data_IF_543216645904
#
_entry.id   IF_543216645904
#
_cell.length_a   1.000
_cell.length_b   1.000
_cell.length_c   1.000
_cell.angle_alpha   90.00
_cell.angle_beta   90.00
_cell.angle_gamma   90.00
#
_symmetry.space_group_name_H-M   'P 1'
#
loop_
_entity.id
_entity.type
_entity.pdbx_description
1 polymer ?
#
# COMPACT_ATOMS: atom_id res chain seq x y z
N UNK A 1 -13.11 -8.86 5.28
CA UNK A 1 -12.45 -7.75 4.80
C UNK A 1 -11.84 -7.83 3.61
N UNK A 2 -11.02 -7.13 2.51
CA UNK A 2 -10.24 -7.08 1.86
C UNK A 2 -9.38 -5.93 1.94
N UNK A 3 -8.35 -5.53 0.85
CA UNK A 3 -7.24 -5.01 0.76
C UNK A 3 -7.24 -4.32 -0.44
N UNK A 4 -6.25 -3.14 -0.88
CA UNK A 4 -5.76 -2.58 -1.59
C UNK A 4 -4.78 -1.77 -1.47
N UNK A 5 -3.47 -2.25 -2.19
CA UNK A 5 -2.47 -1.67 -2.49
C UNK A 5 -2.02 -0.47 -3.17
N UNK A 6 -1.89 0.83 -3.30
CA UNK A 6 -1.86 1.94 -3.71
C UNK A 6 -0.66 2.19 -4.43
N UNK A 7 0.38 1.35 -3.86
CA UNK A 7 1.90 0.88 -4.06
C UNK A 7 1.74 -0.40 -5.07
N UNK A 8 1.32 0.14 -6.47
CA UNK A 8 1.67 -0.87 -7.88
C UNK A 8 3.00 -1.75 -7.32
N UNK A 9 4.29 -1.11 -7.54
CA UNK A 9 5.36 -1.82 -7.59
C UNK A 9 5.80 -3.02 -6.26
N UNK A 10 5.31 -2.56 -5.16
CA UNK A 10 5.23 -3.03 -4.04
C UNK A 10 4.35 -4.81 -4.23
N UNK A 11 3.85 -5.00 -5.24
CA UNK A 11 3.58 -6.44 -5.80
C UNK A 11 4.47 -7.56 -5.38
N UNK A 12 5.70 -7.35 -6.13
CA UNK A 12 6.25 -8.18 -6.33
C UNK A 12 6.69 -8.76 -5.02
N UNK A 13 6.78 -7.72 -3.71
CA UNK A 13 7.32 -7.85 -2.42
C UNK A 13 6.12 -9.19 -1.75
N UNK A 14 5.01 -8.10 -2.16
CA UNK A 14 3.73 -9.34 -1.42
C UNK A 14 3.84 -10.69 -1.98
N UNK A 15 4.32 -10.70 -3.53
CA UNK A 15 3.88 -12.24 -3.93
C UNK A 15 5.03 -13.01 -3.22
N UNK A 16 6.21 -11.95 -3.18
CA UNK A 16 7.12 -13.31 -2.50
C UNK A 16 7.24 -13.38 -0.65
N UNK A 17 6.43 -12.67 -0.16
CA UNK A 17 5.87 -12.72 1.17
C UNK A 17 4.98 -14.26 1.21
N UNK A 18 4.07 -14.09 0.16
CA UNK A 18 2.76 -15.04 -0.19
C UNK A 18 3.30 -16.50 -0.30
N UNK A 19 4.56 -16.32 -1.36
CA UNK A 19 5.61 -18.20 -1.49
C UNK A 19 6.15 -17.93 -0.12
N UNK A 20 6.85 -17.45 0.65
CA UNK A 20 7.21 -17.44 1.99
C UNK A 20 6.43 -18.21 2.93
N UNK A 21 5.51 -17.43 3.14
CA UNK A 21 4.26 -18.08 4.24
C UNK A 21 3.17 -19.08 3.14
N UNK A 22 3.27 -19.79 2.25
CA UNK A 22 2.91 -20.92 1.79
C UNK A 22 1.37 -20.27 1.52
N UNK A 23 0.93 -19.39 1.29
CA UNK A 23 0.04 -18.83 0.89
C UNK A 23 -0.15 -18.74 -1.01
N UNK A 24 -0.46 -19.59 -1.23
CA UNK A 24 -0.53 -20.01 -3.03
C UNK A 24 -1.55 -21.17 -3.33
N UNK A 25 -1.82 -20.55 -4.42
CA UNK A 25 -2.53 -21.93 -4.71
C UNK A 25 -1.16 -23.07 -4.91
N UNK A 26 -2.05 -24.68 -5.54
CA UNK A 26 -1.18 -25.58 -5.38
C UNK A 26 -0.11 -25.61 -6.97
N UNK A 27 -1.07 -25.23 -7.69
CA UNK A 27 -0.12 -24.65 -8.80
C UNK A 27 0.92 -23.92 -8.80
N UNK A 28 0.52 -22.83 -8.12
CA UNK A 28 1.85 -21.74 -7.77
C UNK A 28 2.99 -21.95 -6.73
N UNK A 29 2.30 -22.83 -5.87
CA UNK A 29 3.45 -23.73 -4.95
C UNK A 29 4.74 -24.40 -5.89
N UNK A 30 3.95 -25.22 -6.46
CA UNK A 30 5.11 -26.07 -7.28
C UNK A 30 5.77 -25.69 -8.55
N UNK A 31 5.65 -24.18 -8.83
CA UNK A 31 6.13 -23.55 -10.14
C UNK A 31 6.78 -22.46 -9.02
N UNK A 32 6.88 -22.25 -7.74
CA UNK A 32 7.38 -21.30 -6.91
C UNK A 32 7.68 -21.41 -5.68
N UNK A 33 8.37 -22.81 -5.40
CA UNK A 33 8.72 -23.53 -3.96
C UNK A 33 9.67 -22.65 -3.22
N UNK A 34 9.71 -22.57 -2.01
CA UNK A 34 10.47 -21.56 -1.05
C UNK A 34 11.99 -22.07 -1.15
N UNK A 35 12.68 -21.52 -2.46
CA UNK A 35 14.22 -21.64 -2.88
C UNK A 35 14.50 -20.70 -3.50
N UNK A 36 15.89 -20.59 -3.60
CA UNK A 36 16.47 -19.85 -4.63
C UNK A 36 16.04 -19.77 -6.10
N UNK A 37 15.80 -21.03 -6.58
CA UNK A 37 15.27 -21.40 -7.94
C UNK A 37 13.70 -20.84 -7.86
N UNK A 38 12.97 -21.34 -7.10
CA UNK A 38 11.41 -20.76 -7.00
C UNK A 38 11.13 -19.14 -7.21
N UNK A 39 12.07 -18.26 -6.04
CA UNK A 39 11.99 -17.16 -6.12
C UNK A 39 12.67 -16.57 -7.33
N UNK A 40 13.89 -17.19 -7.82
CA UNK A 40 14.63 -16.29 -9.27
C UNK A 40 13.38 -16.53 -10.23
N UNK A 41 12.53 -17.72 -10.40
CA UNK A 41 11.70 -18.06 -11.13
C UNK A 41 9.99 -16.90 -10.93
N UNK A 42 10.05 -16.80 -9.63
CA UNK A 42 8.64 -15.61 -9.64
C UNK A 42 9.43 -14.37 -10.23
N UNK A 43 10.81 -14.28 -9.99
CA UNK A 43 10.93 -12.93 -10.43
C UNK A 43 10.77 -12.54 -11.65
N UNK A 44 11.13 -13.43 -12.35
CA UNK A 44 11.41 -13.24 -14.15
C UNK A 44 10.17 -13.64 -14.59
N UNK A 45 8.83 -13.95 -14.16
CA UNK A 45 7.75 -14.02 -14.44
C UNK A 45 6.95 -13.14 -14.11
N UNK A 46 7.11 -12.52 -12.91
CA UNK A 46 6.59 -10.95 -12.64
C UNK A 46 6.56 -9.65 -13.72
N UNK A 47 8.22 -10.13 -14.00
CA UNK A 47 8.45 -9.04 -15.25
C UNK A 47 8.85 -9.10 -16.32
N UNK A 48 8.59 -10.60 -16.93
CA UNK A 48 8.16 -11.11 -17.84
C UNK A 48 6.35 -10.47 -18.33
N UNK A 49 5.65 -10.22 -17.29
CA UNK A 49 4.16 -10.79 -17.84
C UNK A 49 3.77 -11.66 -17.94
N UNK A 50 3.94 -13.13 -16.94
CA UNK A 50 3.99 -13.89 -17.78
C UNK A 50 2.47 -14.86 -16.74
N UNK A 51 2.01 -15.41 -17.88
CA UNK A 51 0.48 -16.14 -18.26
C UNK A 51 0.20 -17.37 -17.95
N UNK A 52 -0.28 -18.28 -17.58
CA UNK A 52 -0.81 -19.32 -17.61
C UNK A 52 -1.58 -20.15 -18.75
N UNK A 53 -2.03 -21.13 -18.95
CA UNK A 53 -2.75 -21.75 -19.93
C UNK A 53 -4.05 -21.39 -20.36
N UNK A 54 -4.19 -20.78 -18.68
CA UNK A 54 -6.03 -19.93 -18.99
C UNK A 54 -6.23 -18.85 -19.09
N UNK A 55 -4.28 -18.25 -19.51
CA UNK A 55 -4.37 -16.74 -19.56
C UNK A 55 -4.80 -15.97 -18.77
N UNK A 56 -4.24 -16.51 -17.45
CA UNK A 56 -4.00 -15.91 -16.00
C UNK A 56 -2.79 -15.44 -15.53
N UNK A 57 -2.55 -14.23 -14.89
CA UNK A 57 -1.07 -14.16 -14.27
C UNK A 57 -0.71 -15.10 -14.04
N UNK A 58 0.99 -15.68 -14.37
CA UNK A 58 1.24 -16.70 -13.55
C UNK A 58 1.51 -16.31 -11.89
N UNK A 59 1.91 -15.53 -11.62
CA UNK A 59 2.31 -15.21 -10.49
C UNK A 59 1.03 -14.79 -9.45
N UNK A 60 1.11 -15.07 -8.20
CA UNK A 60 0.26 -14.81 -7.16
C UNK A 60 -1.23 -13.74 -7.10
N UNK A 61 -0.23 -12.73 -7.35
CA UNK A 61 -0.97 -11.14 -7.20
C UNK A 61 -1.03 -10.92 -8.54
N UNK A 62 -0.77 -11.03 -9.74
CA UNK A 62 -0.44 -10.41 -10.95
C UNK A 62 0.82 -9.85 -10.88
N UNK A 63 0.92 -8.90 -12.39
CA UNK A 63 1.80 -7.73 -12.36
C UNK A 63 1.57 -6.42 -11.53
N UNK A 64 1.89 -5.58 -11.68
CA UNK A 64 2.18 -3.97 -10.94
C UNK A 64 0.75 -3.58 -11.23
N UNK A 65 0.13 -3.67 -12.13
CA UNK A 65 -1.40 -3.04 -12.56
C UNK A 65 -2.69 -4.14 -12.42
N UNK A 66 -3.41 -4.23 -11.42
CA UNK A 66 -4.23 -5.38 -11.07
C UNK A 66 -5.42 -5.06 -10.30
N UNK A 67 -6.11 -5.77 -9.69
CA UNK A 67 -8.06 -5.25 -8.89
C UNK A 67 -6.71 -4.82 -7.54
N UNK A 68 -6.46 -5.83 -7.05
CA UNK A 68 -5.91 -5.66 -5.69
C UNK A 68 -4.17 -4.32 -5.40
N UNK A 69 -4.19 -4.25 -6.65
CA UNK A 69 -3.28 -3.00 -6.56
C UNK A 69 -3.39 -1.47 -7.16
N UNK A 70 -4.33 -1.30 -7.02
CA UNK A 70 -4.90 -0.23 -7.68
C UNK A 70 -4.31 0.84 -8.41
N UNK A 71 -2.97 0.05 -8.79
CA UNK A 71 -1.70 0.93 -9.77
C UNK A 71 -1.24 1.78 -8.72
N UNK A 72 0.09 1.72 -8.58
CA UNK A 72 1.99 2.24 -8.35
C UNK A 72 2.04 2.99 -8.96
N UNK A 73 1.23 3.36 -10.42
CA UNK A 73 1.02 4.46 -10.90
C UNK A 73 -0.09 5.29 -11.28
N UNK A 74 0.11 6.67 -11.69
CA UNK A 74 -0.84 7.43 -12.09
C UNK A 74 -2.46 6.68 -12.23
N UNK A 75 -2.10 5.87 -13.56
CA UNK A 75 -3.57 5.12 -13.85
C UNK A 75 -4.13 4.23 -12.82
N UNK A 76 -3.42 3.72 -12.16
CA UNK A 76 -3.71 2.35 -11.02
C UNK A 76 -3.90 2.98 -9.83
N UNK A 77 -3.57 4.28 -9.35
CA UNK A 77 -3.89 4.81 -7.98
C UNK A 77 -4.81 5.48 -8.89
N UNK A 78 -4.87 6.01 -9.45
CA UNK A 78 -6.41 6.74 -10.36
C UNK A 78 -7.31 5.62 -10.24
N UNK A 79 -7.27 4.55 -10.56
CA UNK A 79 -8.23 3.23 -10.72
C UNK A 79 -8.41 3.12 -9.28
N UNK A 80 -7.62 2.76 -8.68
CA UNK A 80 -7.73 3.06 -7.29
C UNK A 80 -8.25 3.48 -6.53
N UNK A 81 -8.18 4.66 -6.51
CA UNK A 81 -8.91 5.91 -5.77
C UNK A 81 -10.40 6.32 -6.56
N UNK A 82 -10.92 5.64 -7.84
CA UNK A 82 -11.96 5.62 -8.47
C UNK A 82 -13.17 4.30 -7.71
N UNK A 83 -11.81 3.29 -7.46
CA UNK A 83 -12.78 1.91 -6.91
C UNK A 83 -13.21 2.47 -6.14
N UNK A 84 -12.43 3.34 -4.75
CA UNK A 84 -11.80 3.89 -3.07
C UNK A 84 -13.79 4.56 -3.27
N UNK A 85 -14.27 5.25 -4.21
CA UNK A 85 -15.11 6.12 -4.26
C UNK A 85 -16.21 5.92 -4.89
N UNK A 86 -16.43 5.49 -5.61
CA UNK A 86 -17.30 4.95 -6.56
C UNK A 86 -17.60 3.72 -7.58
N UNK A 87 -16.91 2.70 -7.22
CA UNK A 87 -17.15 1.19 -8.24
C UNK A 87 -16.28 0.42 -6.64
N UNK A 88 -15.85 0.51 -5.92
CA UNK A 88 -15.59 -0.47 -4.84
C UNK A 88 -15.80 0.23 -3.45
N UNK A 89 -16.23 1.15 -3.50
CA UNK A 89 -16.74 1.31 -1.93
C UNK A 89 -17.36 0.30 -1.48
N UNK A 90 -17.21 0.15 -0.62
CA UNK A 90 -17.29 -1.39 0.27
C UNK A 90 -19.19 -1.71 0.53
N UNK A 91 -19.72 -2.34 -0.08
CA UNK A 91 -20.79 -2.76 0.00
C UNK A 91 -21.42 -2.51 1.97
N UNK A 92 -22.22 -1.89 2.18
CA UNK A 92 -22.76 -2.34 3.31
C UNK A 92 -21.97 -4.23 4.31
N UNK A 93 -21.82 -3.60 5.19
CA UNK A 93 -20.99 -4.96 5.84
C UNK A 93 -19.49 -5.55 5.53
N UNK A 94 -19.22 -4.86 4.19
CA UNK A 94 -17.76 -5.04 3.88
C UNK A 94 -17.04 -3.68 4.83
N UNK A 95 -15.56 -4.45 4.76
CA UNK A 95 -14.21 -3.45 5.14
C UNK A 95 -13.40 -4.05 4.19
N UNK A 96 -12.19 -2.89 3.81
CA UNK A 96 -11.56 -2.05 3.16
C UNK A 96 -10.31 -1.43 3.78
N UNK A 97 -9.23 -2.00 3.75
CA UNK A 97 -7.87 -1.84 4.15
C UNK A 97 -7.21 -0.95 2.74
N UNK A 98 -7.07 0.43 2.49
CA UNK A 98 -6.36 0.97 1.82
C UNK A 98 -4.99 1.18 1.99
N UNK A 99 -3.84 0.72 1.44
CA UNK A 99 -2.50 1.06 1.81
C UNK A 99 -2.13 2.67 0.24
N UNK A 100 -2.10 3.65 0.70
CA UNK A 100 -1.53 4.48 0.30
C UNK A 100 -0.22 5.74 -0.09
N UNK A 101 0.37 5.96 -1.04
CA UNK A 101 1.49 6.37 -1.00
C UNK A 101 1.19 8.22 -0.46
N UNK A 102 2.25 8.80 0.40
CA UNK A 102 2.02 10.06 -0.13
C UNK A 102 2.64 10.29 -1.42
N UNK A 103 3.78 10.14 -2.17
CA UNK A 103 3.70 10.51 -3.98
C UNK A 103 3.09 11.12 -4.30
N UNK A 104 1.83 9.47 -4.28
CA UNK A 104 0.73 9.04 -5.18
C UNK A 104 -0.31 10.12 -5.01
N UNK A 105 -0.26 10.68 -3.24
CA UNK A 105 -1.33 11.32 -3.20
C UNK A 105 -1.23 13.01 -3.52
N UNK A 106 -0.03 13.19 -3.69
CA UNK A 106 0.04 14.37 -3.94
C UNK A 106 -0.13 14.28 -6.00
N UNK A 107 0.40 13.55 -6.24
CA UNK A 107 0.09 13.52 -7.47
C UNK A 107 -1.61 13.41 -8.09
N UNK A 108 -1.93 12.73 -7.46
CA UNK A 108 -3.59 11.80 -7.52
C UNK A 108 -4.44 12.91 -7.08
N UNK A 109 -4.59 13.81 -6.02
CA UNK A 109 -5.40 14.82 -5.05
C UNK A 109 -6.32 13.53 -4.63
N UNK A 110 -5.47 12.99 -3.70
CA UNK A 110 -6.19 12.08 -2.47
C UNK A 110 -6.85 12.70 -1.61
N UNK A 111 -7.43 13.71 -1.35
CA UNK A 111 -7.88 14.88 -0.69
C UNK A 111 -8.91 14.67 -1.00
N UNK A 112 -9.82 14.26 -2.18
CA UNK A 112 -10.61 13.98 -2.73
C UNK A 112 -12.01 13.26 -2.09
N UNK A 113 -11.37 12.32 -1.54
CA UNK A 113 -11.74 11.33 -0.33
C UNK A 113 -11.97 12.30 0.53
N UNK A 114 -13.40 12.09 1.22
CA UNK A 114 -13.55 13.02 2.51
C UNK A 114 -14.64 12.64 3.16
N UNK A 115 -14.16 12.58 4.54
CA UNK A 115 -15.73 12.03 5.15
C UNK A 115 -16.91 12.03 4.77
N UNK A 116 -17.20 13.56 4.13
CA UNK A 116 -18.44 14.35 3.59
C UNK A 116 -18.79 13.07 2.64
N UNK A 117 -18.56 12.04 1.81
CA UNK A 117 -18.79 11.39 0.59
C UNK A 117 -19.51 9.61 1.33
N UNK A 118 -19.27 9.18 2.50
CA UNK A 118 -19.22 8.17 3.27
C UNK A 118 -20.89 8.45 3.81
N UNK A 119 -21.38 7.68 3.51
CA UNK A 119 -23.06 6.98 4.06
C UNK A 119 -22.95 6.08 4.92
N UNK A 120 -23.44 6.09 6.15
CA UNK A 120 -23.49 4.70 6.72
C UNK A 120 -24.86 3.61 6.37
N UNK A 121 -25.86 4.43 5.56
CA UNK A 121 -26.24 3.41 5.47
C UNK A 121 -26.17 2.72 3.52
N UNK A 122 -25.32 3.46 3.23
CA UNK A 122 -25.33 2.32 1.57
C UNK A 122 -23.46 1.92 1.17
N UNK A 123 -22.66 2.16 2.23
CA UNK A 123 -21.44 2.62 2.15
C UNK A 123 -20.76 1.36 3.07
N UNK A 124 -20.03 0.56 2.81
CA UNK A 124 -19.13 -0.10 3.93
C UNK A 124 -18.08 0.99 4.09
N UNK A 125 -17.21 0.11 5.18
CA UNK A 125 -16.23 0.85 5.87
C UNK A 125 -14.88 0.85 5.14
N UNK A 126 -13.93 1.81 4.97
CA UNK A 126 -13.05 1.72 4.70
C UNK A 126 -11.85 2.68 5.63
N UNK A 127 -10.58 1.89 5.94
CA UNK A 127 -9.68 1.86 6.75
C UNK A 127 -8.14 2.94 5.88
N UNK A 128 -8.32 3.69 5.69
CA UNK A 128 -6.89 4.14 4.51
C UNK A 128 -5.40 4.75 5.61
N UNK A 129 -4.53 3.96 5.17
CA UNK A 129 -3.38 4.02 6.13
C UNK A 129 -2.56 4.60 5.06
N UNK A 130 -2.35 5.72 4.81
CA UNK A 130 -1.14 6.45 4.38
C UNK A 130 0.61 5.91 4.66
N UNK A 131 1.17 5.67 3.66
CA UNK A 131 3.01 5.64 4.09
C UNK A 131 3.28 6.67 3.80
N UNK A 132 3.95 7.77 4.71
CA UNK A 132 4.74 8.62 4.56
C UNK A 132 6.07 8.41 5.25
N UNK A 133 6.70 8.26 3.91
CA UNK A 133 8.32 7.93 3.84
C UNK A 133 8.80 9.45 3.03
N UNK A 134 8.22 10.33 2.65
CA UNK A 134 8.72 11.65 2.60
C UNK A 134 9.26 11.79 1.18
N UNK A 135 9.20 10.76 0.50
CA UNK A 135 9.92 10.61 -1.24
C UNK A 135 9.15 10.30 -2.58
N UNK A 136 8.90 10.85 -3.94
CA UNK A 136 8.61 10.14 -4.82
C UNK A 136 9.18 9.32 -5.81
N UNK A 137 9.46 9.20 -6.73
CA UNK A 137 10.67 8.31 -7.82
C UNK A 137 11.79 8.62 -7.37
N UNK A 138 11.93 9.88 -7.54
CA UNK A 138 13.24 10.74 -8.04
C UNK A 138 13.58 11.71 -7.33
N UNK A 139 12.81 12.52 -6.07
CA UNK A 139 12.67 13.26 -5.45
C UNK A 139 11.93 13.02 -4.21
N UNK A 140 12.23 14.37 -3.07
CA UNK A 140 11.16 14.34 -2.16
C UNK A 140 10.00 15.00 -2.35
N UNK A 141 8.93 14.09 -1.72
CA UNK A 141 7.50 14.76 -1.64
C UNK A 141 7.39 16.33 -1.09
N UNK A 142 6.32 16.96 -1.80
CA UNK A 142 6.21 17.82 -1.17
C UNK A 142 5.33 18.22 0.05
N UNK A 143 4.80 17.22 0.95
CA UNK A 143 4.47 16.91 1.71
C UNK A 143 5.48 17.22 2.73
N UNK A 144 6.88 16.39 2.68
CA UNK A 144 8.22 16.30 3.11
C UNK A 144 8.72 17.75 3.37
N UNK A 145 8.24 18.50 2.21
CA UNK A 145 8.87 19.66 2.16
C UNK A 145 8.27 20.76 3.04
N UNK A 146 7.68 20.99 2.99
CA UNK A 146 6.54 22.26 3.41
C UNK A 146 6.13 21.57 5.17
N UNK A 147 6.25 20.67 5.72
CA UNK A 147 5.70 19.90 7.05
C UNK A 147 5.85 18.60 7.60
N UNK A 148 6.05 17.62 6.05
CA UNK A 148 5.94 16.37 6.72
C UNK A 148 4.40 15.67 6.70
N UNK A 149 5.20 14.94 8.31
CA UNK A 149 4.01 14.25 8.93
C UNK A 149 2.45 14.64 9.35
N UNK A 150 3.24 16.44 9.93
CA UNK A 150 2.38 17.18 10.80
C UNK A 150 1.61 18.11 9.72
N UNK A 151 2.16 18.07 8.87
CA UNK A 151 1.09 18.66 7.51
C UNK A 151 0.20 18.04 7.03
N UNK A 152 -0.08 16.85 6.86
CA UNK A 152 -0.70 16.04 6.77
C UNK A 152 -2.20 15.37 7.01
N UNK A 153 -1.27 15.68 8.54
CA UNK A 153 -2.14 15.58 9.73
C UNK A 153 -3.40 16.89 9.67
N UNK A 154 -3.02 18.02 9.69
CA UNK A 154 -3.58 18.99 10.06
C UNK A 154 -4.63 18.94 8.68
N UNK A 155 -4.09 18.50 7.44
CA UNK A 155 -4.37 18.54 6.08
C UNK A 155 -5.87 17.56 6.00
N UNK A 156 -5.76 16.41 6.66
CA UNK A 156 -6.76 15.38 6.81
C UNK A 156 -7.44 15.65 7.55
N UNK A 157 -7.27 15.94 9.05
CA UNK A 157 -8.38 16.84 10.25
C UNK A 157 -8.97 18.12 9.39
N UNK A 158 -8.72 19.21 9.10
CA UNK A 158 -9.30 20.10 7.78
C UNK A 158 -10.30 19.56 6.86
N UNK A 159 -10.01 17.90 6.13
CA UNK A 159 -11.19 17.70 5.60
C UNK A 159 -12.22 16.70 6.19
N UNK A 160 -12.16 16.60 7.47
CA UNK A 160 -13.23 16.37 8.67
C UNK A 160 -12.67 14.39 8.92
N UNK A 161 -11.39 13.79 8.70
CA UNK A 161 -10.78 12.82 9.50
C UNK A 161 -9.96 12.81 10.05
N UNK A 162 -10.00 12.05 10.94
CA UNK A 162 -9.51 12.12 12.59
C UNK A 162 -8.03 11.14 12.23
N UNK A 163 -7.07 11.61 12.47
CA UNK A 163 -5.90 11.06 11.97
C UNK A 163 -5.27 10.25 12.98
N UNK A 164 -4.46 9.47 12.72
CA UNK A 164 -3.70 8.28 14.08
C UNK A 164 -2.05 8.02 13.47
N UNK A 165 -1.43 8.60 14.50
CA UNK A 165 0.01 8.22 13.77
C UNK A 165 0.49 7.26 14.26
N UNK A 166 1.06 6.37 13.39
CA UNK A 166 1.86 4.88 13.97
C UNK A 166 3.60 4.80 13.07
N UNK A 167 3.83 4.32 13.91
CA UNK A 167 5.05 3.53 12.96
C UNK A 167 5.43 2.98 12.23
N UNK A 168 5.55 3.48 10.79
CA UNK A 168 5.85 2.70 9.78
C UNK A 168 6.68 1.45 9.32
N UNK A 169 7.33 1.23 10.30
CA UNK A 169 8.40 0.07 10.21
C UNK A 169 8.16 -0.56 11.46
N UNK A 170 7.12 -0.73 12.33
CA UNK A 170 6.45 -2.04 13.21
C UNK A 170 4.99 -2.57 12.46
N UNK A 171 5.50 -3.87 11.96
CA UNK A 171 4.12 -4.41 11.83
C UNK A 171 3.14 -4.60 12.82
N UNK A 172 3.08 -4.75 13.54
CA UNK A 172 2.24 -4.20 14.93
C UNK A 172 1.67 -3.30 14.84
N UNK A 173 2.16 -1.81 14.91
CA UNK A 173 1.56 -0.66 14.99
C UNK A 173 -0.09 -0.80 13.66
N UNK A 174 0.93 -1.47 12.30
CA UNK A 174 -0.19 -1.53 11.47
C UNK A 174 -1.87 -2.33 11.82
N UNK A 175 -1.31 -3.41 12.37
CA UNK A 175 -1.98 -4.42 12.64
C UNK A 175 -3.55 -3.63 13.76
N UNK A 176 -2.70 -3.39 14.81
CA UNK A 176 -3.21 -2.47 15.61
C UNK A 176 -4.57 -1.07 15.10
N UNK A 177 -4.22 -0.21 14.54
CA UNK A 177 -4.83 0.71 13.36
C UNK A 177 -5.64 0.03 12.77
N UNK A 178 -5.28 -1.14 12.17
CA UNK A 178 -6.65 -1.90 11.50
C UNK A 178 -7.67 -2.21 12.39
N UNK A 179 -7.28 -2.77 13.76
CA UNK A 179 -8.02 -3.48 13.95
C UNK A 179 -9.23 -1.65 14.91
N UNK A 180 -8.11 -0.64 15.45
CA UNK A 180 -9.10 0.28 15.95
C UNK A 180 -9.54 1.21 15.15
N UNK A 181 -9.26 1.54 13.69
CA UNK A 181 -10.20 2.24 12.79
C UNK A 181 -11.45 1.20 12.68
N UNK A 182 -10.76 -0.04 12.42
CA UNK A 182 -12.38 -1.13 12.15
C UNK A 182 -13.18 -0.80 13.52
N UNK A 183 -13.06 -0.32 14.57
CA UNK A 183 -13.90 -0.53 15.67
C UNK A 183 -14.83 1.20 15.82
N UNK A 184 -13.70 2.30 15.62
CA UNK A 184 -14.02 3.39 15.24
C UNK A 184 -15.00 3.15 14.24
N UNK A 185 -15.05 3.01 12.88
CA UNK A 185 -15.79 3.06 12.08
C UNK A 185 -17.29 2.08 12.71
N UNK A 186 -16.98 1.26 12.75
CA UNK A 186 -18.33 0.31 13.27
C UNK A 186 -19.22 1.04 14.24
N UNK A 187 -18.61 1.81 14.77
CA UNK A 187 -18.96 2.68 15.91
C UNK A 187 -19.95 3.96 15.21
N UNK A 188 -19.29 4.84 14.82
CA UNK A 188 -20.09 5.42 13.93
C UNK A 188 -21.13 5.32 12.86
N UNK A 189 -20.81 4.33 12.14
CA UNK A 189 -21.65 3.31 11.16
C UNK A 189 -23.21 2.93 12.06
N UNK A 190 -23.13 2.41 13.29
CA UNK A 190 -23.78 2.13 14.44
C UNK A 190 -24.88 3.13 15.45
N UNK A 191 -23.98 4.66 15.28
CA UNK A 191 -24.43 5.52 15.88
C UNK A 191 -25.28 6.54 14.67
N UNK A 192 -25.22 6.47 13.28
CA UNK A 192 -25.86 7.12 11.94
C UNK A 192 -26.94 6.29 12.25
N UNK A 193 -26.84 4.93 12.11
CA UNK A 193 -27.96 4.38 11.19
C UNK A 193 -29.06 4.08 12.43
N UNK A 194 -28.71 4.16 13.99
CA UNK A 194 -29.38 4.36 15.35
C UNK A 194 -29.97 5.76 15.66
N UNK A 195 -29.21 6.71 14.59
CA UNK A 195 -30.02 8.51 14.77
C UNK A 195 -29.26 8.92 16.04
N UNK A 196 -28.13 8.22 16.17
CA UNK A 196 -27.29 8.75 17.02
C UNK A 196 -26.41 9.98 16.94
N UNK A 197 -26.42 10.12 15.48
CA UNK A 197 -25.02 10.98 15.48
C UNK A 197 -25.52 11.55 13.57
N UNK A 198 -25.01 12.72 13.19
CA UNK A 198 -25.18 13.30 12.13
C UNK A 198 -24.12 13.53 11.35
N UNK A 199 -24.36 13.86 9.76
CA UNK A 199 -23.57 13.42 9.07
C UNK A 199 -23.01 15.18 9.20
N UNK A 200 -21.77 15.13 8.90
CA UNK A 200 -20.34 14.59 8.82
C UNK A 200 -19.68 14.00 9.98
N UNK A 201 -19.46 12.82 9.89
CA UNK A 201 -19.16 11.76 11.36
C UNK A 201 -17.64 12.72 10.92
N UNK A 202 -16.53 12.12 12.05
CA UNK A 202 -15.31 12.43 11.78
C UNK A 202 -14.80 11.01 11.24
N UNK A 203 -14.09 10.66 10.46
CA UNK A 203 -13.79 9.47 9.96
C UNK A 203 -12.14 8.83 10.32
N UNK A 204 -11.55 7.47 10.51
CA UNK A 204 -10.00 7.45 11.68
C UNK A 204 -8.94 7.33 9.67
N UNK A 205 -8.05 7.75 9.74
CA UNK A 205 -7.35 7.96 8.84
C UNK A 205 -6.05 7.82 9.21
N UNK A 206 -5.00 6.45 9.34
CA UNK A 206 -3.54 6.44 9.97
C UNK A 206 -2.54 7.09 9.15
N UNK A 207 -1.50 7.55 9.57
CA UNK A 207 -0.15 8.19 9.20
C UNK A 207 0.64 7.10 9.24
N UNK A 208 1.40 6.28 8.49
CA UNK A 208 2.70 5.17 9.01
C UNK A 208 3.53 6.05 8.53
N UNK A 209 4.18 6.48 9.32
CA UNK A 209 5.82 7.52 9.24
C UNK A 209 6.86 6.85 9.08
N UNK A 210 7.52 6.35 7.95
CA UNK A 210 8.48 5.43 7.64
C UNK A 210 9.98 6.14 6.53
N UNK A 211 10.34 5.09 6.24
CA UNK A 211 11.86 5.85 5.67
C UNK A 211 11.86 4.71 4.17
N UNK A 212 11.98 5.69 2.59
CA UNK A 212 11.76 4.84 1.60
C UNK A 212 13.10 3.89 2.17
N UNK A 213 12.23 2.75 1.49
CA UNK A 213 13.24 1.64 1.34
C UNK A 213 13.93 1.25 2.56
N UNK A 214 13.17 0.83 4.08
CA UNK A 214 13.79 0.77 5.22
C UNK A 214 14.04 -0.54 5.04
N UNK A 215 14.71 -1.63 5.55
CA UNK A 215 15.66 -2.39 5.59
C UNK A 215 16.58 -2.98 4.58
N UNK A 216 16.64 -1.73 3.52
CA UNK A 216 17.15 -1.69 2.20
C UNK A 216 18.84 -0.96 2.38
N UNK A 217 19.99 -1.54 1.38
CA UNK A 217 20.77 -0.48 1.09
C UNK A 217 20.08 1.01 0.39
N UNK A 218 20.72 2.05 1.10
CA UNK A 218 20.26 2.95 0.07
C UNK A 218 19.10 3.82 1.01
N UNK A 219 18.60 2.97 1.99
CA UNK A 219 17.30 3.18 2.78
C UNK A 219 17.32 4.80 2.76
N UNK A 220 15.91 5.91 2.72
CA UNK A 220 16.14 7.43 2.95
C UNK A 220 16.36 7.93 1.80
N UNK A 221 16.64 7.42 0.68
CA UNK A 221 17.22 8.19 -0.58
C UNK A 221 16.32 7.37 -1.75
N UNK A 222 16.52 8.64 -2.78
CA UNK A 222 15.71 8.14 -4.35
C UNK A 222 16.18 6.97 -4.63
N UNK A 223 17.70 6.31 -4.59
CA UNK A 223 18.11 5.16 -5.43
C UNK A 223 17.51 3.91 -4.53
N UNK A 224 16.95 4.26 -3.50
CA UNK A 224 15.79 2.73 -2.75
C UNK A 224 14.73 2.75 -3.52
N UNK A 225 14.08 3.59 -4.53
CA UNK A 225 13.07 3.14 -5.31
C UNK A 225 13.41 2.20 -6.16
N UNK A 226 14.69 2.50 -7.06
CA UNK A 226 15.16 1.21 -7.91
C UNK A 226 16.42 0.20 -7.50
N UNK A 227 16.42 -0.95 -6.76
CA UNK A 227 17.22 -1.37 -6.41
C UNK A 227 17.85 -2.55 -7.57
N UNK A 228 18.74 -2.54 -7.93
CA UNK A 228 20.02 -2.17 -6.84
C UNK A 228 20.66 -0.97 -6.42
N UNK A 229 20.31 -0.01 -6.93
CA UNK A 229 20.67 1.21 -6.99
C UNK A 229 21.39 1.74 -8.02
N UNK A 230 22.54 2.63 -8.09
CA UNK A 230 22.95 3.02 -8.80
C UNK A 230 23.84 1.88 -10.20
N UNK A 231 24.77 1.20 -9.19
CA UNK A 231 25.15 0.23 -9.96
C UNK A 231 24.45 -0.99 -10.37
N UNK A 232 24.66 -1.47 -11.18
CA UNK A 232 23.85 -3.28 -11.37
C UNK A 232 25.07 -4.40 -10.84
N UNK A 233 24.00 -4.91 -9.53
CA UNK A 233 24.92 -6.05 -9.29
C UNK A 233 24.63 -7.64 -9.61
N UNK A 234 24.01 -7.84 -11.06
CA UNK A 234 24.02 -8.91 -12.11
C UNK A 234 25.30 -8.65 -13.04
N UNK A 235 25.79 -7.57 -13.10
CA UNK A 235 26.75 -7.42 -14.22
C UNK A 235 27.70 -6.87 -13.42
N UNK A 236 28.12 -6.39 -12.21
CA UNK A 236 28.67 -5.66 -11.44
C UNK A 236 29.24 -6.16 -10.68
N UNK A 237 30.44 -6.84 -10.10
CA UNK A 237 30.88 -7.73 -9.21
C UNK A 237 31.18 -6.55 -7.74
N UNK A 238 31.06 -5.58 -7.73
CA UNK A 238 31.81 -4.60 -6.91
C UNK A 238 30.43 -4.03 -6.32
N UNK A 239 29.33 -3.98 -7.04
CA UNK A 239 28.08 -3.70 -6.84
C UNK A 239 27.35 -4.69 -5.95
N UNK A 240 27.77 -5.71 -6.62
CA UNK A 240 27.00 -7.13 -6.09
C UNK A 240 27.64 -6.84 -4.72
N UNK A 241 28.58 -6.90 -4.28
CA UNK A 241 29.56 -6.89 -3.01
C UNK A 241 28.95 -6.30 -2.35
N UNK A 242 29.44 -5.02 -2.39
CA UNK A 242 28.49 -3.86 -2.07
C UNK A 242 27.20 -4.32 -1.01
N UNK A 243 26.34 -4.53 -2.53
CA UNK A 243 24.59 -4.89 -2.21
C UNK A 243 24.98 -5.89 -0.77
N UNK A 244 25.19 -7.04 -0.97
CA UNK A 244 25.44 -8.30 -0.21
C UNK A 244 25.64 -8.11 1.11
N UNK A 245 26.96 -6.60 1.34
CA UNK A 245 27.25 -6.66 2.57
C UNK A 245 26.23 -5.85 3.16
N UNK A 246 25.04 -4.44 2.43
CA UNK A 246 24.38 -3.70 3.20
C UNK A 246 22.92 -4.40 3.01
N UNK A 247 22.32 -5.68 3.00
CA UNK A 247 22.02 -6.69 3.29
C UNK A 247 22.09 -7.76 4.54
N UNK A 248 22.95 -7.99 4.62
CA UNK A 248 24.01 -8.48 6.09
C UNK A 248 23.94 -8.05 7.54
N UNK A 249 23.79 -6.23 7.11
CA UNK A 249 24.15 -5.14 8.20
C UNK A 249 22.55 -5.11 8.74
#
# INVERSE_FOLDING_TARGET
>A
RSWLMGQGHCVAAIDAVNVLLGNTEAAQAERYPFSDAGLSQLCQDFYSYAIDAEGRPAVPLGSHVNPHTGGGISEGGYLGFAGLQYVHMPLPGQELVTFLSDGAFEEQRGSDWAPRWWRGEDSGLVMPIMIANGRRIDQRSTMAQVGGVDWLREHLALNGFDPIDIDGRDPAAFAWAIISMGRALRDAHRAIVNGDAEYPVRLPYAIAETVKGFGFPGAGTNAAHNLPLVDNPATDAAARERFNQGIAA
#
